data_IF_762690251525
#
_entry.id   IF_762690251525
#
_cell.length_a   1.000
_cell.length_b   1.000
_cell.length_c   1.000
_cell.angle_alpha   90.00
_cell.angle_beta   90.00
_cell.angle_gamma   90.00
#
_symmetry.space_group_name_H-M   'P 1'
#
loop_
_entity.id
_entity.type
_entity.pdbx_description
1 polymer ?
#
# COMPACT_ATOMS: atom_id res chain seq x y z
N UNK A 1 -8.23 -11.58 -19.53
CA UNK A 1 -9.01 -11.01 -18.72
C UNK A 1 -10.16 -10.12 -19.58
N UNK A 2 -11.09 -10.28 -18.41
CA UNK A 2 -11.93 -9.29 -18.78
C UNK A 2 -12.94 -8.38 -17.88
N UNK A 3 -13.86 -7.21 -18.31
CA UNK A 3 -14.52 -6.62 -17.08
C UNK A 3 -15.56 -6.85 -17.73
N UNK A 4 -16.29 -7.43 -16.75
CA UNK A 4 -17.62 -7.33 -16.60
C UNK A 4 -18.55 -6.65 -15.57
N UNK A 5 -19.51 -5.35 -16.92
CA UNK A 5 -20.34 -5.08 -15.38
C UNK A 5 -21.78 -6.10 -14.56
N UNK A 6 -21.72 -6.02 -13.34
CA UNK A 6 -22.33 -7.20 -12.71
C UNK A 6 -23.75 -6.87 -12.87
N UNK A 7 -24.18 -5.64 -13.34
CA UNK A 7 -25.67 -4.97 -13.24
C UNK A 7 -26.29 -5.05 -14.95
N UNK A 8 -25.71 -4.72 -15.83
CA UNK A 8 -25.87 -5.36 -17.32
C UNK A 8 -25.41 -6.69 -17.62
N UNK A 9 -25.10 -7.35 -16.95
CA UNK A 9 -24.44 -8.92 -17.62
C UNK A 9 -24.05 -8.41 -18.77
N UNK A 10 -23.14 -7.77 -18.97
CA UNK A 10 -21.95 -7.65 -20.33
C UNK A 10 -20.84 -7.99 -20.01
N UNK A 11 -19.81 -8.45 -20.68
CA UNK A 11 -18.66 -8.19 -20.93
C UNK A 11 -18.22 -6.42 -21.66
N UNK A 12 -17.58 -5.90 -21.02
CA UNK A 12 -17.19 -4.55 -21.14
C UNK A 12 -16.19 -4.53 -22.22
N UNK A 13 -15.27 -5.25 -21.74
CA UNK A 13 -13.68 -5.29 -22.70
C UNK A 13 -13.10 -6.48 -22.17
N UNK A 14 -11.71 -7.15 -23.24
CA UNK A 14 -11.39 -8.41 -23.38
C UNK A 14 -10.34 -8.47 -23.72
N UNK A 15 -9.30 -9.01 -23.13
CA UNK A 15 -8.10 -9.02 -23.94
C UNK A 15 -7.55 -10.15 -23.62
N UNK A 16 -6.32 -10.87 -24.42
CA UNK A 16 -5.57 -12.17 -23.62
C UNK A 16 -4.30 -12.15 -22.83
N UNK A 17 -3.76 -10.73 -22.96
CA UNK A 17 -2.96 -10.60 -21.84
C UNK A 17 -2.53 -9.53 -21.12
N UNK A 18 -2.92 -7.93 -22.10
CA UNK A 18 -3.18 -6.59 -20.99
C UNK A 18 -4.49 -6.16 -21.73
N UNK A 19 -5.09 -5.52 -21.17
CA UNK A 19 -6.23 -4.53 -21.22
C UNK A 19 -5.89 -3.18 -20.47
N UNK A 20 -6.36 -2.12 -21.41
CA UNK A 20 -6.49 -0.72 -21.48
C UNK A 20 -7.41 -0.07 -21.69
N UNK A 21 -8.83 0.16 -20.77
CA UNK A 21 -9.38 0.86 -21.46
C UNK A 21 -10.28 2.01 -19.93
N UNK A 22 -11.20 2.65 -21.00
CA UNK A 22 -11.88 3.80 -20.04
C UNK A 22 -13.50 3.21 -20.02
N UNK A 23 -13.95 2.72 -18.73
CA UNK A 23 -15.22 1.98 -18.37
C UNK A 23 -16.21 3.84 -17.73
N UNK A 24 -17.86 3.53 -17.80
CA UNK A 24 -18.35 4.44 -17.46
C UNK A 24 -19.28 3.70 -16.46
N UNK A 25 -19.22 3.76 -15.02
CA UNK A 25 -20.06 2.90 -14.19
C UNK A 25 -20.99 4.17 -13.41
N UNK A 26 -21.89 4.45 -13.44
CA UNK A 26 -22.95 5.42 -12.58
C UNK A 26 -23.03 6.50 -13.14
N UNK A 27 -22.64 6.92 -14.66
CA UNK A 27 -22.40 7.97 -15.19
C UNK A 27 -20.71 8.67 -14.00
N UNK A 28 -20.15 7.93 -13.66
CA UNK A 28 -18.40 8.30 -13.67
C UNK A 28 -17.53 7.79 -14.71
N UNK A 29 -16.69 8.07 -14.58
CA UNK A 29 -15.54 7.51 -15.62
C UNK A 29 -14.39 7.00 -14.60
N UNK A 30 -13.84 6.00 -15.39
CA UNK A 30 -12.85 4.89 -14.51
C UNK A 30 -11.80 4.47 -15.87
N UNK A 31 -10.44 4.74 -15.57
CA UNK A 31 -9.31 3.68 -16.50
C UNK A 31 -9.24 2.49 -16.16
N UNK A 32 -9.49 1.32 -16.26
CA UNK A 32 -9.08 0.23 -15.66
C UNK A 32 -8.28 -0.78 -16.31
N UNK A 33 -7.10 -0.90 -15.50
CA UNK A 33 -5.43 -1.11 -16.56
C UNK A 33 -5.68 -2.93 -15.60
N UNK A 34 -5.55 -4.01 -16.72
CA UNK A 34 -5.25 -5.48 -16.44
C UNK A 34 -4.02 -5.79 -16.89
N UNK A 35 -3.38 -6.53 -16.84
CA UNK A 35 -2.27 -7.27 -17.24
C UNK A 35 -2.18 -8.71 -16.81
N UNK A 36 -1.71 -10.00 -17.57
CA UNK A 36 -1.71 -11.16 -17.08
C UNK A 36 -0.21 -11.51 -17.80
N UNK A 37 1.01 -12.08 -16.73
CA UNK A 37 2.46 -12.58 -17.31
C UNK A 37 2.48 -13.43 -16.49
N UNK A 38 3.66 -14.26 -16.44
CA UNK A 38 4.05 -15.58 -15.94
C UNK A 38 4.61 -15.23 -14.73
N UNK A 39 4.23 -15.50 -13.64
CA UNK A 39 4.63 -15.62 -11.92
C UNK A 39 6.37 -16.08 -12.32
N UNK A 40 6.54 -14.96 -11.33
CA UNK A 40 8.61 -14.85 -11.20
C UNK A 40 8.47 -15.81 -10.05
N UNK A 41 7.98 -16.56 -9.15
CA UNK A 41 8.12 -16.88 -8.29
C UNK A 41 7.48 -18.69 -8.69
N UNK A 42 6.88 -18.51 -9.49
CA UNK A 42 6.45 -20.24 -9.98
C UNK A 42 5.99 -20.62 -11.37
N UNK A 43 6.92 -20.48 -12.27
CA UNK A 43 6.61 -20.97 -13.62
C UNK A 43 5.93 -21.20 -14.51
N UNK A 44 4.54 -21.63 -13.59
CA UNK A 44 3.53 -22.77 -14.00
C UNK A 44 2.17 -21.34 -13.31
N UNK A 45 2.21 -20.64 -13.03
CA UNK A 45 1.65 -19.71 -12.47
C UNK A 45 0.95 -18.60 -13.44
N UNK A 46 0.19 -18.15 -12.87
CA UNK A 46 -0.19 -16.49 -13.88
C UNK A 46 -0.08 -15.91 -12.71
N UNK A 47 0.50 -13.95 -13.32
CA UNK A 47 0.21 -13.27 -12.58
C UNK A 47 -0.69 -12.54 -13.18
N UNK A 48 -1.66 -11.70 -12.16
CA UNK A 48 -2.14 -10.65 -13.19
C UNK A 48 -2.54 -9.70 -11.87
N UNK A 49 -1.99 -7.96 -12.40
CA UNK A 49 -2.21 -6.75 -11.89
C UNK A 49 -3.48 -5.99 -12.41
N UNK A 50 -4.13 -5.84 -11.87
CA UNK A 50 -5.12 -4.37 -12.21
C UNK A 50 -4.98 -3.20 -11.58
N UNK A 51 -5.36 -2.37 -11.86
CA UNK A 51 -5.12 -0.99 -11.46
C UNK A 51 -6.65 -0.26 -11.79
N UNK A 52 -7.76 0.22 -11.10
CA UNK A 52 -8.83 0.95 -11.06
C UNK A 52 -8.56 2.53 -11.01
N UNK A 53 -8.29 3.65 -11.60
CA UNK A 53 -8.07 5.22 -11.40
C UNK A 53 -9.43 6.24 -11.67
N UNK A 54 -10.31 6.26 -10.68
CA UNK A 54 -10.99 7.66 -11.28
C UNK A 54 -10.59 8.45 -12.18
N UNK A 55 -10.99 9.13 -13.09
CA UNK A 55 -11.01 10.11 -13.69
C UNK A 55 -11.40 11.58 -13.24
N UNK A 56 -12.70 11.42 -13.01
CA UNK A 56 -13.57 12.29 -13.01
C UNK A 56 -13.58 13.17 -11.32
N UNK A 57 -12.74 12.44 -10.12
CA UNK A 57 -12.87 12.60 -8.95
C UNK A 57 -11.01 12.33 -8.45
N UNK A 58 -10.81 13.20 -7.57
CA UNK A 58 -9.58 13.00 -7.22
C UNK A 58 -9.24 11.75 -6.29
N UNK A 59 -10.71 11.04 -5.59
CA UNK A 59 -10.32 9.93 -4.53
C UNK A 59 -12.07 9.34 -5.44
N UNK A 60 -11.58 8.03 -5.58
CA UNK A 60 -12.74 6.85 -5.52
C UNK A 60 -13.36 6.96 -3.88
N UNK A 61 -14.79 7.63 -4.09
CA UNK A 61 -15.47 8.22 -3.11
C UNK A 61 -15.66 7.01 -2.09
N UNK A 62 -15.96 6.98 -1.02
CA UNK A 62 -16.39 6.02 0.13
C UNK A 62 -17.40 4.94 -0.47
N UNK A 63 -18.51 5.77 -0.77
CA UNK A 63 -19.63 5.39 -1.68
C UNK A 63 -19.71 4.67 -3.05
N UNK A 64 -18.83 4.52 -3.84
CA UNK A 64 -18.37 3.68 -4.73
C UNK A 64 -17.54 2.76 -4.52
N UNK A 65 -18.10 1.45 -4.33
CA UNK A 65 -17.28 0.28 -4.08
C UNK A 65 -17.06 -0.08 -5.76
N UNK A 66 -15.45 -0.42 -5.90
CA UNK A 66 -15.26 -1.22 -7.19
C UNK A 66 -14.65 -2.45 -6.32
N UNK A 67 -15.96 -3.94 -6.62
CA UNK A 67 -15.37 -4.81 -6.05
C UNK A 67 -14.49 -5.85 -7.37
N UNK A 68 -13.48 -6.77 -6.97
CA UNK A 68 -13.22 -7.51 -8.22
C UNK A 68 -13.41 -8.71 -8.08
N UNK A 69 -13.64 -9.68 -8.64
CA UNK A 69 -13.90 -11.25 -8.69
C UNK A 69 -12.95 -12.00 -9.37
N UNK A 70 -12.49 -12.81 -8.91
CA UNK A 70 -11.68 -13.74 -9.75
C UNK A 70 -12.63 -15.31 -9.28
N UNK A 71 -12.97 -15.36 -11.15
CA UNK A 71 -13.06 -16.60 -10.82
C UNK A 71 -12.61 -17.98 -11.88
N UNK A 72 -12.19 -19.09 -11.29
CA UNK A 72 -11.65 -20.18 -11.55
C UNK A 72 -11.89 -21.14 -11.43
N UNK A 73 -12.06 -22.51 -11.88
CA UNK A 73 -11.77 -23.78 -12.14
C UNK A 73 -11.11 -24.41 -11.38
N UNK A 74 -10.91 -24.87 -10.04
CA UNK A 74 -9.84 -25.64 -9.53
C UNK A 74 -8.79 -25.27 -9.65
N UNK A 75 -9.10 -23.69 -9.20
CA UNK A 75 -7.86 -23.06 -8.67
C UNK A 75 -7.62 -22.40 -7.61
N UNK A 76 -6.33 -22.06 -6.68
CA UNK A 76 -5.92 -21.73 -5.38
C UNK A 76 -5.30 -20.18 -6.29
N UNK A 77 -6.16 -19.05 -5.48
CA UNK A 77 -6.60 -17.78 -5.99
C UNK A 77 -5.78 -16.88 -4.80
N UNK A 78 -4.30 -16.35 -4.85
CA UNK A 78 -3.96 -15.21 -3.53
C UNK A 78 -3.88 -13.79 -4.19
N UNK A 79 -4.67 -13.17 -3.72
CA UNK A 79 -5.09 -11.55 -3.65
C UNK A 79 -4.41 -10.58 -2.99
N UNK A 80 -3.20 -9.75 -3.57
CA UNK A 80 -2.49 -8.75 -2.82
C UNK A 80 -3.17 -7.56 -2.91
N UNK A 81 -2.73 -6.41 -2.18
CA UNK A 81 -2.85 -5.34 -2.19
C UNK A 81 -1.49 -4.51 -2.90
N UNK A 82 -1.19 -3.95 -4.03
CA UNK A 82 -0.15 -3.40 -4.09
C UNK A 82 -0.15 -1.79 -3.48
N UNK A 83 -0.81 -0.70 -3.36
CA UNK A 83 -1.63 0.56 -3.32
C UNK A 83 -2.44 0.74 -3.74
N UNK A 84 -3.14 2.15 -2.95
CA UNK A 84 -3.98 2.61 -2.66
C UNK A 84 -4.65 2.40 -1.47
N UNK A 85 -5.91 2.14 -0.71
CA UNK A 85 -6.44 1.55 0.30
C UNK A 85 -7.59 1.22 -0.21
N UNK A 86 -7.15 -0.28 0.58
CA UNK A 86 -8.56 -1.61 0.18
C UNK A 86 -8.93 -1.31 2.09
N UNK A 87 -10.45 -1.73 1.47
CA UNK A 87 -11.42 -1.77 3.04
C UNK A 87 -11.58 -2.94 2.87
N UNK A 88 -11.58 -4.08 3.66
CA UNK A 88 -12.83 -5.25 4.31
C UNK A 88 -13.56 -4.68 3.88
N UNK A 89 -14.68 -5.35 3.23
CA UNK A 89 -15.72 -5.49 2.57
C UNK A 89 -16.94 -5.62 3.95
N UNK A 90 -17.31 -4.48 4.63
CA UNK A 90 -18.54 -4.35 5.44
C UNK A 90 -19.93 -4.84 5.15
N UNK A 91 -19.86 -4.31 3.82
CA UNK A 91 -21.20 -4.93 3.08
C UNK A 91 -21.80 -6.04 2.76
N UNK A 92 -20.70 -7.58 2.88
CA UNK A 92 -20.79 -8.37 2.69
C UNK A 92 -20.02 -9.35 3.87
N UNK A 93 -20.58 -9.60 4.78
CA UNK A 93 -19.34 -10.19 6.28
C UNK A 93 -18.58 -11.49 5.58
N UNK A 94 -19.70 -12.36 4.72
CA UNK A 94 -18.56 -13.22 4.36
C UNK A 94 -18.06 -13.07 3.18
N UNK A 95 -17.46 -12.41 3.27
CA UNK A 95 -16.30 -11.50 2.66
C UNK A 95 -15.24 -10.79 3.51
N UNK A 96 -15.29 -10.83 4.50
CA UNK A 96 -14.53 -10.23 5.50
C UNK A 96 -13.00 -10.73 5.79
N UNK A 97 -13.11 -12.14 5.38
CA UNK A 97 -11.80 -12.55 5.95
C UNK A 97 -10.19 -11.98 5.09
N UNK A 98 -9.80 -11.62 4.96
CA UNK A 98 -8.46 -11.13 4.99
C UNK A 98 -7.48 -11.16 5.84
N UNK A 99 -6.65 -12.62 5.95
CA UNK A 99 -5.49 -12.74 6.57
C UNK A 99 -4.00 -11.71 6.60
N UNK A 100 -3.67 -11.35 7.14
CA UNK A 100 -2.45 -10.63 7.46
C UNK A 100 -1.04 -11.36 6.37
N UNK A 101 -1.10 -12.26 6.57
CA UNK A 101 -0.15 -13.32 6.36
C UNK A 101 0.29 -13.12 4.52
N UNK A 102 1.63 -13.58 4.40
CA UNK A 102 1.88 -13.56 3.15
C UNK A 102 1.96 -12.41 1.90
N UNK A 103 2.04 -11.29 3.37
CA UNK A 103 1.65 -9.82 2.61
C UNK A 103 3.52 -9.15 1.86
N UNK A 104 4.55 -9.44 2.22
CA UNK A 104 5.67 -9.65 1.90
C UNK A 104 5.61 -8.99 0.48
N UNK A 105 6.04 -8.34 0.05
CA UNK A 105 5.76 -7.89 -1.02
C UNK A 105 6.86 -7.90 -1.70
N UNK A 106 7.21 -8.12 -3.64
CA UNK A 106 8.25 -7.77 -3.82
C UNK A 106 8.80 -6.14 -3.76
N UNK A 107 10.42 -5.99 -3.57
CA UNK A 107 11.50 -7.10 -3.80
C UNK A 107 11.58 -7.65 -2.74
N UNK A 108 10.81 -7.27 -1.51
CA UNK A 108 11.99 -7.68 -0.49
C UNK A 108 11.14 -10.02 0.01
N UNK A 109 10.49 -9.86 -0.78
CA UNK A 109 10.63 -11.75 -0.60
C UNK A 109 11.12 -12.31 -1.37
N UNK A 110 12.07 -11.81 -2.40
CA UNK A 110 13.30 -12.56 -3.01
C UNK A 110 14.61 -13.34 -2.25
N UNK A 111 14.76 -14.37 -2.48
CA UNK A 111 15.56 -15.14 -1.63
C UNK A 111 16.93 -14.21 -0.94
N UNK A 112 17.60 -13.47 -1.93
CA UNK A 112 18.98 -13.30 -1.55
C UNK A 112 18.56 -11.90 -0.70
N UNK A 113 17.75 -10.92 -0.51
CA UNK A 113 17.28 -9.94 0.31
C UNK A 113 17.16 -9.69 1.43
N UNK A 114 18.09 -9.71 2.69
CA UNK A 114 17.56 -9.71 3.84
C UNK A 114 15.70 -8.66 3.91
N UNK A 115 15.18 -9.04 4.25
CA UNK A 115 13.80 -8.29 4.50
C UNK A 115 13.61 -8.42 5.92
N UNK A 116 13.53 -6.75 5.86
CA UNK A 116 13.47 -6.29 7.59
C UNK A 116 11.53 -5.84 7.66
N UNK A 117 11.29 -6.43 9.18
CA UNK A 117 9.87 -6.04 9.34
C UNK A 117 10.32 -5.00 10.53
N UNK A 118 8.78 -3.96 10.57
CA UNK A 118 9.36 -3.15 11.74
C UNK A 118 8.63 -3.14 12.89
N UNK A 119 8.87 -2.38 13.92
CA UNK A 119 8.73 -2.78 15.36
C UNK A 119 8.28 -1.64 15.86
N UNK A 120 7.20 -0.87 16.59
CA UNK A 120 7.22 0.41 17.19
C UNK A 120 8.27 0.41 18.70
N UNK A 121 8.89 1.19 18.20
CA UNK A 121 10.28 1.87 19.06
C UNK A 121 9.72 2.91 19.97
N UNK A 122 8.85 4.19 19.11
CA UNK A 122 8.04 5.11 20.02
C UNK A 122 6.82 5.43 19.76
N UNK A 123 6.14 5.45 20.35
CA UNK A 123 4.47 5.77 20.14
C UNK A 123 4.06 7.23 19.88
N UNK A 124 5.03 8.20 20.08
CA UNK A 124 4.80 9.52 19.38
C UNK A 124 6.15 10.15 19.53
N UNK A 125 5.74 11.39 18.98
CA UNK A 125 7.09 12.37 19.00
C UNK A 125 6.64 14.03 19.67
N UNK A 126 7.24 14.72 20.03
CA UNK A 126 7.14 16.26 19.88
C UNK A 126 7.65 17.06 19.30
N UNK A 127 6.74 17.76 18.14
CA UNK A 127 6.91 18.77 17.11
C UNK A 127 7.92 19.48 17.59
N UNK A 128 8.20 20.40 16.04
CA UNK A 128 8.71 22.18 16.16
C UNK A 128 8.16 22.90 17.57
N UNK A 129 6.74 22.88 17.77
CA UNK A 129 5.92 23.86 18.28
C UNK A 129 5.83 23.25 20.03
N UNK A 130 6.51 21.73 20.03
CA UNK A 130 6.40 21.57 21.71
C UNK A 130 5.34 20.71 21.53
N UNK A 131 4.69 20.29 20.59
CA UNK A 131 3.04 19.92 20.90
C UNK A 131 3.07 18.19 20.93
N UNK A 132 2.83 17.57 21.86
CA UNK A 132 3.06 15.99 21.76
C UNK A 132 2.21 15.70 20.65
N UNK A 133 2.31 14.37 19.48
CA UNK A 133 1.87 13.91 18.51
C UNK A 133 2.15 12.15 18.91
N UNK A 134 0.69 11.73 18.64
CA UNK A 134 0.85 10.47 19.23
C UNK A 134 1.03 9.78 17.68
N UNK A 135 1.44 8.85 17.40
CA UNK A 135 1.52 8.38 15.62
C UNK A 135 1.16 6.83 16.14
N UNK A 136 1.36 6.12 17.40
CA UNK A 136 1.16 4.62 17.28
C UNK A 136 0.44 4.44 18.06
N UNK A 137 -0.69 3.60 18.35
CA UNK A 137 -1.23 2.75 19.21
C UNK A 137 -1.28 1.73 20.08
N UNK A 138 -0.41 1.45 19.32
CA UNK A 138 0.35 -0.20 20.10
C UNK A 138 1.67 0.22 20.79
N UNK A 139 1.83 -1.26 21.60
CA UNK A 139 2.85 -1.02 22.86
C UNK A 139 4.60 -0.61 21.93
N UNK A 140 4.77 -0.40 22.81
CA UNK A 140 7.02 -0.32 22.42
C UNK A 140 6.89 -1.98 22.75
N UNK A 141 7.75 -2.47 21.45
CA UNK A 141 8.27 -3.54 20.86
C UNK A 141 7.46 -4.49 20.25
N UNK A 142 6.16 -3.84 20.53
CA UNK A 142 4.90 -4.74 19.35
C UNK A 142 5.42 -4.55 18.19
N UNK A 143 4.91 -5.23 16.86
CA UNK A 143 5.05 -4.87 15.51
C UNK A 143 4.29 -4.22 15.11
N UNK A 144 4.66 -3.59 14.14
CA UNK A 144 4.40 -2.86 13.40
C UNK A 144 3.11 -2.83 12.80
N UNK A 145 1.82 -2.48 12.84
CA UNK A 145 0.42 -2.76 12.31
C UNK A 145 0.39 -2.63 10.29
N UNK A 146 1.74 -1.81 10.23
CA UNK A 146 2.16 -1.68 8.68
C UNK A 146 3.24 -2.38 7.92
N UNK A 147 3.81 -3.59 8.78
CA UNK A 147 4.78 -3.96 9.20
C UNK A 147 3.93 -5.42 7.80
N UNK A 148 4.43 -5.61 6.67
CA UNK A 148 4.52 -7.24 6.50
C UNK A 148 4.85 -8.25 7.04
N UNK A 149 3.93 -9.18 7.15
CA UNK A 149 3.97 -10.44 7.70
C UNK A 149 3.98 -11.45 6.90
N UNK A 150 4.75 -12.68 6.90
CA UNK A 150 5.18 -13.76 5.92
C UNK A 150 4.12 -15.11 6.21
N UNK A 151 4.38 -15.72 6.10
CA UNK A 151 5.59 -16.21 4.89
C UNK A 151 5.37 -15.49 3.36
N UNK A 152 6.33 -15.90 2.85
CA UNK A 152 6.47 -15.58 1.41
C UNK A 152 5.34 -16.66 0.34
N UNK A 153 5.30 -15.97 -0.59
CA UNK A 153 4.07 -16.88 -1.93
C UNK A 153 4.74 -18.36 -1.71
N UNK A 154 5.87 -18.53 -1.28
CA UNK A 154 6.76 -19.71 -1.71
C UNK A 154 6.91 -19.93 -0.20
N UNK A 155 6.60 -19.81 0.74
CA UNK A 155 6.46 -20.77 2.19
C UNK A 155 7.71 -20.32 2.75
N UNK A 156 8.45 -19.25 2.52
CA UNK A 156 9.28 -19.07 2.90
C UNK A 156 9.48 -18.02 4.07
N UNK A 157 9.65 -17.96 5.15
CA UNK A 157 9.69 -17.51 6.64
C UNK A 157 10.73 -16.53 6.14
N UNK A 158 9.49 -15.10 6.18
CA UNK A 158 10.33 -13.83 5.84
C UNK A 158 9.47 -12.55 7.60
N UNK A 159 9.71 -11.53 7.41
CA UNK A 159 11.09 -11.26 6.97
C UNK A 159 11.73 -11.90 8.24
N UNK A 160 13.38 -11.58 7.36
CA UNK A 160 14.64 -11.99 8.03
C UNK A 160 14.88 -11.47 9.86
N UNK A 161 14.69 -10.40 9.83
CA UNK A 161 14.70 -9.81 10.71
C UNK A 161 14.12 -8.41 10.96
N UNK A 162 13.74 -7.90 12.40
CA UNK A 162 12.76 -6.88 13.03
C UNK A 162 13.89 -5.83 13.20
N UNK A 163 13.31 -4.68 13.44
CA UNK A 163 13.78 -3.23 13.41
C UNK A 163 13.46 -2.42 13.67
N UNK A 164 13.26 -1.24 14.35
CA UNK A 164 12.64 0.46 14.86
C UNK A 164 12.65 0.84 13.38
N UNK A 165 10.86 0.77 13.78
CA UNK A 165 10.37 1.88 12.20
C UNK A 165 9.20 2.33 12.82
N UNK A 166 9.01 2.82 13.89
CA UNK A 166 7.88 4.02 14.18
C UNK A 166 8.84 5.02 14.74
N UNK A 167 7.74 6.23 14.39
CA UNK A 167 8.19 7.74 14.97
C UNK A 167 10.11 7.73 15.09
N UNK A 168 10.67 7.35 13.46
CA UNK A 168 12.07 7.59 13.75
C UNK A 168 12.18 8.97 13.28
N UNK A 169 13.62 9.32 13.94
CA UNK A 169 13.53 10.73 13.67
C UNK A 169 14.72 10.73 12.52
N UNK A 170 14.65 11.92 11.61
CA UNK A 170 15.73 11.84 10.77
C UNK A 170 15.72 13.02 9.82
N UNK A 171 16.72 13.44 9.55
CA UNK A 171 17.06 14.68 8.14
C UNK A 171 16.34 14.30 6.96
N UNK A 172 15.39 15.59 6.84
CA UNK A 172 14.55 15.77 5.88
C UNK A 172 14.75 16.11 4.52
N UNK A 173 14.71 16.67 3.40
CA UNK A 173 14.87 16.97 2.16
C UNK A 173 14.99 18.49 2.17
N UNK A 174 15.54 19.26 2.54
CA UNK A 174 15.04 20.76 2.60
C UNK A 174 14.94 21.61 0.94
N UNK A 175 15.37 20.88 0.46
CA UNK A 175 15.05 21.36 -0.68
C UNK A 175 13.37 21.12 -1.47
N UNK A 176 12.77 19.97 -1.00
CA UNK A 176 12.06 19.10 -1.32
C UNK A 176 10.72 19.79 -0.28
N UNK A 177 11.02 20.11 0.63
CA UNK A 177 9.88 21.12 1.69
C UNK A 177 10.05 22.43 0.62
N UNK A 178 10.86 23.32 0.47
CA UNK A 178 10.77 24.48 -0.23
C UNK A 178 9.96 24.55 -1.51
N UNK A 179 10.27 23.31 -1.94
CA UNK A 179 9.36 23.26 -3.23
C UNK A 179 7.77 22.85 -3.14
N UNK A 180 7.27 22.32 -2.02
CA UNK A 180 6.43 22.02 -1.72
C UNK A 180 5.80 22.39 -0.50
N UNK A 181 5.11 23.46 -0.04
CA UNK A 181 5.01 24.34 0.76
C UNK A 181 3.81 23.41 1.15
N UNK A 182 2.91 22.94 0.34
CA UNK A 182 1.66 22.32 1.28
C UNK A 182 1.39 20.74 1.26
N UNK A 183 3.04 20.05 1.78
CA UNK A 183 3.11 19.21 1.93
C UNK A 183 3.08 18.67 3.55
N UNK A 184 2.12 17.51 3.67
CA UNK A 184 1.65 16.99 4.64
C UNK A 184 2.58 16.80 5.94
N UNK A 185 4.13 16.12 5.17
CA UNK A 185 5.39 15.83 5.87
C UNK A 185 5.88 16.78 6.92
N UNK A 186 5.23 18.32 6.51
CA UNK A 186 5.69 19.20 7.40
C UNK A 186 4.94 19.31 8.89
N UNK A 187 4.23 18.91 9.28
CA UNK A 187 3.30 18.55 10.45
C UNK A 187 3.80 17.49 11.16
N UNK A 188 5.13 16.78 10.56
CA UNK A 188 6.04 15.54 11.50
C UNK A 188 7.69 16.37 11.75
N UNK A 189 7.68 17.71 11.60
CA UNK A 189 8.73 18.41 12.06
C UNK A 189 9.19 18.18 13.48
N UNK A 190 10.14 17.90 14.05
CA UNK A 190 10.72 18.19 15.00
C UNK A 190 11.60 18.96 15.33
N UNK A 191 12.64 18.97 14.49
CA UNK A 191 13.52 20.77 15.25
C UNK A 191 13.90 20.95 13.43
N UNK A 192 14.48 22.20 12.88
CA UNK A 192 15.51 22.79 12.55
C UNK A 192 16.50 23.68 12.81
N UNK A 193 17.65 23.51 11.79
CA UNK A 193 18.63 24.60 11.88
C UNK A 193 18.78 25.19 10.68
N UNK A 194 19.73 26.36 10.37
CA UNK A 194 19.71 27.12 9.81
C UNK A 194 22.08 26.84 9.57
N UNK A 195 21.79 26.88 8.22
CA UNK A 195 23.23 26.69 7.63
C UNK A 195 23.40 27.33 6.23
N UNK A 196 23.91 28.08 5.97
CA UNK A 196 24.19 28.60 4.57
C UNK A 196 23.22 29.52 4.46
N UNK A 197 22.51 30.57 5.11
CA UNK A 197 21.07 31.06 5.02
C UNK A 197 19.56 30.06 4.40
N UNK A 198 20.02 28.91 4.92
CA UNK A 198 18.81 27.17 4.54
C UNK A 198 18.32 27.43 5.90
N UNK A 199 16.88 26.81 5.61
CA UNK A 199 16.94 25.95 7.21
C UNK A 199 16.17 24.69 6.64
N UNK A 200 17.00 23.87 7.58
CA UNK A 200 17.04 22.06 7.28
C UNK A 200 16.12 21.39 8.21
N UNK A 201 15.65 20.61 8.32
CA UNK A 201 14.71 20.31 9.04
C UNK A 201 15.08 18.63 9.65
N UNK A 202 14.50 17.97 10.90
CA UNK A 202 15.02 17.06 11.39
C UNK A 202 13.18 16.33 11.52
N UNK A 203 12.59 15.27 10.95
CA UNK A 203 11.22 14.58 10.72
C UNK A 203 10.87 13.61 11.35
N UNK A 204 9.87 13.35 12.16
CA UNK A 204 9.48 12.19 12.36
C UNK A 204 8.70 11.17 11.62
N UNK A 205 9.06 9.98 10.85
CA UNK A 205 8.12 9.07 9.52
C UNK A 205 8.47 7.31 10.45
N UNK A 206 7.42 7.17 10.18
CA UNK A 206 7.07 5.52 10.63
C UNK A 206 7.04 5.04 9.11
N UNK A 207 7.73 3.57 8.91
CA UNK A 207 7.69 2.18 8.01
C UNK A 207 8.79 1.61 8.25
N UNK A 208 8.44 0.83 7.20
CA UNK A 208 9.82 -0.72 7.45
C UNK A 208 11.38 0.19 6.46
N UNK A 209 11.04 1.42 5.78
CA UNK A 209 12.06 2.05 5.14
C UNK A 209 13.02 2.63 6.24
N UNK A 210 12.34 2.73 7.15
CA UNK A 210 13.13 4.11 8.14
C UNK A 210 14.41 2.99 8.75
#
# INVERSE_FOLDING_TARGET
>A
PHIFDVNTEKILATADSTLIDTVEVAGKRYVMMMGAYPSCYQKEEICYDWMVKALDEKKVGLTNYIAYQVMGKDADVQVYHGSGNMYICSVDPSLADCEKSHSINSPSSYPSVICVGATINHTGYTDIEGKYKQSETLSIGALGAYSSIGPTFDERIKPDVIAPGSSVISSYNSFYEVCHPDNWDRDTRISSYTYQGRNYFWHSNSGTSM
#
